data_IF_851659291478
#
_entry.id   IF_851659291478
#
_cell.length_a   1.000
_cell.length_b   1.000
_cell.length_c   1.000
_cell.angle_alpha   90.00
_cell.angle_beta   90.00
_cell.angle_gamma   90.00
#
_symmetry.space_group_name_H-M   'P 1'
#
loop_
_entity.id
_entity.type
_entity.pdbx_description
1 polymer ?
#
# COMPACT_ATOMS: atom_id res chain seq x y z
N UNK A 1 26.64 -13.85 24.58
CA UNK A 1 26.16 -12.71 24.90
C UNK A 1 26.67 -11.65 23.89
N UNK A 2 25.80 -11.70 22.87
CA UNK A 2 24.79 -10.48 22.49
C UNK A 2 23.73 -10.81 21.32
N UNK A 3 22.55 -11.15 21.24
CA UNK A 3 22.47 -11.74 20.29
C UNK A 3 20.78 -11.22 20.77
N UNK A 4 20.37 -10.39 21.45
CA UNK A 4 19.36 -9.34 21.63
C UNK A 4 18.50 -8.91 20.79
N UNK A 5 19.00 -7.78 20.09
CA UNK A 5 18.74 -6.83 19.14
C UNK A 5 17.86 -7.33 18.21
N UNK A 6 18.04 -7.84 17.36
CA UNK A 6 17.06 -8.66 16.26
C UNK A 6 15.66 -9.19 16.80
N UNK A 7 16.02 -9.94 17.47
CA UNK A 7 14.36 -10.61 18.72
C UNK A 7 13.43 -9.17 18.84
N UNK A 8 13.97 -8.31 20.06
CA UNK A 8 13.20 -7.43 20.47
C UNK A 8 12.36 -6.03 19.18
N UNK A 9 13.38 -5.79 18.21
CA UNK A 9 12.96 -5.40 16.81
C UNK A 9 11.93 -5.82 16.00
N UNK A 10 12.24 -7.00 15.83
CA UNK A 10 11.30 -8.42 15.30
C UNK A 10 10.05 -8.23 15.89
N UNK A 11 9.66 -8.26 17.56
CA UNK A 11 8.80 -8.09 18.09
C UNK A 11 8.09 -6.37 17.89
N UNK A 12 8.78 -5.24 18.36
CA UNK A 12 8.47 -4.24 17.74
C UNK A 12 7.94 -4.29 16.66
N UNK A 13 8.23 -4.33 15.46
CA UNK A 13 7.94 -4.39 13.71
C UNK A 13 6.44 -4.67 14.02
N UNK A 14 6.81 -5.86 14.58
CA UNK A 14 4.90 -7.03 14.62
C UNK A 14 4.12 -6.50 15.19
N UNK A 15 3.85 -5.36 16.39
CA UNK A 15 3.46 -4.85 16.69
C UNK A 15 3.04 -3.41 16.03
N UNK A 16 4.26 -2.85 15.74
CA UNK A 16 3.30 -1.65 14.37
C UNK A 16 2.64 -2.22 13.17
N UNK A 17 2.67 -3.35 12.46
CA UNK A 17 2.59 -3.81 11.51
C UNK A 17 0.88 -3.96 11.89
N UNK A 18 0.46 -4.73 12.84
CA UNK A 18 -0.80 -5.50 13.91
C UNK A 18 -1.65 -3.78 14.04
N UNK A 19 -0.70 -2.52 14.36
CA UNK A 19 -1.33 -1.35 14.94
C UNK A 19 -1.76 -1.26 13.57
N UNK A 20 -0.78 -0.87 12.20
CA UNK A 20 -1.60 -0.47 10.92
C UNK A 20 -2.63 -1.22 10.46
N UNK A 21 -2.53 -2.19 10.66
CA UNK A 21 -3.84 -2.94 9.89
C UNK A 21 -5.12 -2.78 10.60
N UNK A 22 -4.71 -2.28 11.97
CA UNK A 22 -6.46 -1.61 12.26
C UNK A 22 -6.46 -0.66 12.08
N UNK A 23 -5.48 0.52 11.93
CA UNK A 23 -6.10 1.72 11.18
C UNK A 23 -6.76 1.26 9.74
N UNK A 24 -5.96 0.56 9.18
CA UNK A 24 -6.26 0.25 7.99
C UNK A 24 -7.58 -0.31 7.57
N UNK A 25 -8.40 -0.98 8.59
CA UNK A 25 -9.12 -1.67 8.98
C UNK A 25 -10.36 -0.71 9.55
N UNK A 26 -10.00 0.57 10.18
CA UNK A 26 -10.66 1.44 10.51
C UNK A 26 -11.09 2.41 9.42
N UNK A 27 -10.03 3.09 8.31
CA UNK A 27 -10.20 3.46 7.17
C UNK A 27 -11.24 2.88 5.99
N UNK A 28 -11.19 1.43 6.37
CA UNK A 28 -11.77 0.76 5.33
C UNK A 28 -13.49 0.54 5.66
N UNK A 29 -13.58 0.24 6.70
CA UNK A 29 -14.92 0.62 7.53
C UNK A 29 -15.46 1.97 7.55
N UNK A 30 -14.90 3.18 6.70
CA UNK A 30 -15.92 4.27 6.86
C UNK A 30 -16.47 3.75 5.25
N UNK A 31 -17.58 4.58 5.30
CA UNK A 31 -18.42 4.13 4.25
C UNK A 31 -18.00 4.46 2.98
N UNK A 32 -18.28 3.62 1.92
CA UNK A 32 -17.32 3.55 0.61
C UNK A 32 -18.42 4.67 0.30
N UNK A 33 -17.96 5.60 -0.41
CA UNK A 33 -19.16 6.52 -1.42
C UNK A 33 -19.69 5.78 -2.41
N UNK A 34 -21.14 5.45 -2.68
CA UNK A 34 -21.53 5.00 -3.63
C UNK A 34 -21.38 5.08 -4.91
N UNK A 35 -20.32 4.18 -5.95
CA UNK A 35 -20.12 5.04 -6.99
C UNK A 35 -21.45 4.82 -8.19
N UNK A 36 -21.77 5.47 -8.85
CA UNK A 36 -23.25 6.17 -9.29
C UNK A 36 -24.05 5.35 -10.04
N UNK A 37 -25.71 5.45 -10.07
CA UNK A 37 -26.39 5.24 -10.77
C UNK A 37 -27.21 4.00 -9.79
N UNK A 38 -28.21 4.14 -9.07
CA UNK A 38 -29.49 4.33 -9.89
C UNK A 38 -30.45 4.80 -8.96
N UNK A 39 -31.14 6.00 -9.10
CA UNK A 39 -32.38 6.85 -8.25
C UNK A 39 -33.27 6.22 -7.43
N UNK A 40 -33.14 6.29 -5.98
CA UNK A 40 -34.72 6.89 -5.70
C UNK A 40 -34.73 8.25 -4.97
N UNK A 41 -34.58 8.96 -4.54
CA UNK A 41 -34.81 10.53 -3.96
C UNK A 41 -35.43 10.05 -2.62
N UNK A 42 -34.82 9.65 -1.24
CA UNK A 42 -35.25 9.58 -0.22
C UNK A 42 -34.25 10.77 0.83
N UNK A 43 -35.29 12.39 1.21
CA UNK A 43 -35.42 13.36 1.70
C UNK A 43 -34.58 12.76 3.29
N UNK A 44 -33.79 13.82 3.30
CA UNK A 44 -33.15 13.97 4.57
C UNK A 44 -33.75 14.90 5.30
N UNK A 45 -34.87 14.70 6.38
CA UNK A 45 -35.08 16.06 7.19
C UNK A 45 -34.33 16.48 8.23
N UNK A 46 -33.72 17.35 7.52
CA UNK A 46 -33.13 18.23 8.07
C UNK A 46 -34.12 19.82 8.15
N UNK A 47 -34.96 19.87 9.44
CA UNK A 47 -35.46 20.95 10.48
C UNK A 47 -34.83 21.86 10.57
N UNK A 48 -34.22 23.10 9.40
CA UNK A 48 -33.28 23.61 9.73
C UNK A 48 -33.77 25.34 8.83
N UNK A 49 -35.01 25.66 8.64
CA UNK A 49 -35.44 27.15 8.41
C UNK A 49 -35.14 27.69 6.90
N UNK A 50 -35.27 26.69 5.95
CA UNK A 50 -34.82 27.37 4.59
C UNK A 50 -36.04 28.23 4.56
N UNK A 51 -35.82 29.58 5.24
CA UNK A 51 -36.41 30.90 4.56
C UNK A 51 -36.06 30.73 3.07
N UNK A 52 -37.14 30.35 2.17
CA UNK A 52 -37.35 30.52 0.69
C UNK A 52 -36.38 31.83 0.38
N UNK A 53 -35.26 31.65 -0.07
CA UNK A 53 -34.99 32.75 -0.75
C UNK A 53 -34.93 32.61 -2.58
N UNK A 54 -36.28 33.68 -2.84
CA UNK A 54 -36.94 33.65 -4.19
C UNK A 54 -36.07 33.79 -5.37
N UNK A 55 -34.92 33.59 -5.19
CA UNK A 55 -33.69 34.23 -6.24
C UNK A 55 -32.55 33.23 -7.00
N UNK A 56 -33.26 32.22 -6.89
CA UNK A 56 -32.26 30.99 -7.60
C UNK A 56 -31.99 31.47 -9.13
N UNK A 57 -30.90 31.93 -9.75
CA UNK A 57 -30.32 31.32 -10.75
C UNK A 57 -31.45 32.08 -12.27
N UNK A 58 -31.69 33.30 -12.79
CA UNK A 58 -31.30 33.86 -13.47
C UNK A 58 -30.83 34.98 -13.97
N UNK A 59 -29.47 34.85 -14.11
CA UNK A 59 -28.79 36.53 -14.25
C UNK A 59 -29.43 37.04 -15.78
N UNK A 60 -30.15 36.80 -16.58
CA UNK A 60 -30.53 37.42 -17.68
C UNK A 60 -31.95 37.81 -17.48
N UNK A 61 -32.89 37.71 -15.91
CA UNK A 61 -33.09 37.95 -15.50
C UNK A 61 -33.02 39.70 -14.71
N UNK A 62 -32.27 39.51 -14.03
CA UNK A 62 -31.41 40.59 -13.50
C UNK A 62 -30.81 41.65 -14.42
N UNK A 63 -30.35 41.37 -15.42
CA UNK A 63 -29.77 42.21 -16.88
C UNK A 63 -31.11 42.59 -17.32
N UNK A 64 -32.27 41.91 -17.80
CA UNK A 64 -33.83 42.22 -18.80
C UNK A 64 -34.27 43.47 -17.57
N UNK A 65 -34.25 42.93 -16.76
CA UNK A 65 -34.91 44.21 -15.65
C UNK A 65 -33.96 45.53 -15.68
N UNK A 66 -32.64 45.59 -15.27
CA UNK A 66 -32.51 46.48 -15.19
C UNK A 66 -31.90 47.28 -16.90
N UNK A 67 -32.18 46.65 -17.66
CA UNK A 67 -32.43 47.10 -18.92
C UNK A 67 -34.29 47.87 -19.18
N UNK A 68 -34.71 47.03 -18.45
CA UNK A 68 -36.31 47.75 -18.35
C UNK A 68 -36.36 49.38 -17.72
N UNK A 69 -35.63 48.83 -16.88
CA UNK A 69 -35.36 50.08 -15.61
C UNK A 69 -34.86 51.60 -16.12
N UNK A 70 -33.76 51.15 -16.53
CA UNK A 70 -32.93 52.18 -17.47
C UNK A 70 -33.94 52.99 -18.35
N UNK A 71 -34.67 52.02 -19.36
CA UNK A 71 -35.70 52.70 -20.67
C UNK A 71 -36.37 53.31 -19.93
N UNK A 72 -36.93 53.03 -18.38
CA UNK A 72 -38.57 53.74 -17.67
C UNK A 72 -37.76 54.90 -16.57
N UNK A 73 -36.35 55.16 -16.61
CA UNK A 73 -35.82 56.14 -15.99
C UNK A 73 -36.34 55.60 -14.56
N UNK A 74 -36.22 55.04 -13.88
CA UNK A 74 -36.63 54.48 -12.64
C UNK A 74 -35.06 53.66 -12.16
N UNK A 75 -34.37 54.85 -11.47
CA UNK A 75 -32.95 54.67 -10.52
C UNK A 75 -33.08 53.79 -9.38
N UNK A 76 -34.14 53.83 -8.44
CA UNK A 76 -34.32 52.82 -7.68
C UNK A 76 -34.34 51.50 -8.33
N UNK A 77 -35.04 50.77 -9.35
CA UNK A 77 -34.92 49.88 -10.14
C UNK A 77 -33.47 49.65 -10.52
N UNK A 78 -32.88 50.64 -11.08
CA UNK A 78 -31.13 50.12 -11.42
C UNK A 78 -30.24 49.82 -10.33
N UNK A 79 -30.33 50.50 -9.31
CA UNK A 79 -29.54 50.38 -7.70
C UNK A 79 -29.86 49.18 -7.43
N UNK A 80 -31.00 48.65 -7.37
CA UNK A 80 -31.46 47.04 -6.75
C UNK A 80 -31.17 46.21 -7.48
N UNK A 81 -30.99 46.48 -9.06
CA UNK A 81 -30.82 45.20 -10.03
C UNK A 81 -28.76 45.46 -10.39
N UNK A 82 -28.07 46.57 -10.06
CA UNK A 82 -26.48 46.76 -9.73
C UNK A 82 -26.46 45.36 -8.46
N UNK A 83 -27.52 46.43 -6.96
CA UNK A 83 -26.70 45.67 -6.04
C UNK A 83 -27.09 44.22 -5.89
N UNK A 84 -28.05 43.64 -6.57
CA UNK A 84 -28.58 42.15 -6.75
C UNK A 84 -27.64 41.75 -7.72
N UNK A 85 -26.54 41.93 -8.86
CA UNK A 85 -25.69 41.41 -9.34
C UNK A 85 -24.26 41.69 -8.61
N UNK A 86 -23.92 42.49 -7.80
CA UNK A 86 -22.90 42.71 -6.81
C UNK A 86 -22.95 41.24 -5.91
N UNK A 87 -24.01 41.03 -5.48
CA UNK A 87 -24.31 39.82 -4.29
C UNK A 87 -24.33 38.72 -5.31
N UNK A 88 -24.23 38.81 -6.66
CA UNK A 88 -24.42 37.74 -7.46
C UNK A 88 -23.00 36.99 -7.53
N UNK A 89 -21.92 38.03 -8.19
CA UNK A 89 -20.92 38.20 -8.47
C UNK A 89 -19.82 37.71 -6.58
N UNK A 90 -20.49 38.48 -5.89
CA UNK A 90 -19.45 38.07 -4.71
C UNK A 90 -20.10 36.33 -3.77
N UNK A 91 -21.12 35.90 -4.39
CA UNK A 91 -21.28 34.45 -4.07
C UNK A 91 -20.50 33.71 -5.30
N UNK A 92 -20.66 34.21 -6.60
CA UNK A 92 -19.82 33.41 -7.26
C UNK A 92 -18.37 33.07 -7.11
N UNK A 93 -17.58 34.38 -6.34
CA UNK A 93 -16.39 34.71 -6.26
C UNK A 93 -16.38 33.60 -4.62
N UNK A 94 -17.07 33.30 -3.67
CA UNK A 94 -16.98 32.64 -2.81
C UNK A 94 -17.32 30.86 -3.07
N UNK A 95 -18.03 30.88 -4.17
CA UNK A 95 -18.32 29.69 -4.61
C UNK A 95 -16.64 29.01 -5.21
N UNK A 96 -16.37 29.75 -6.23
CA UNK A 96 -15.23 29.70 -7.13
C UNK A 96 -13.83 29.81 -6.02
N UNK A 97 -13.47 29.99 -4.52
CA UNK A 97 -12.51 29.78 -3.88
C UNK A 97 -13.12 28.63 -2.98
N UNK A 98 -14.30 28.58 -2.24
CA UNK A 98 -14.81 27.21 -1.96
C UNK A 98 -14.31 25.84 -3.29
N UNK A 99 -14.46 25.91 -4.46
CA UNK A 99 -14.21 25.02 -5.52
C UNK A 99 -12.56 24.60 -5.58
N UNK A 100 -12.05 25.99 -5.50
CA UNK A 100 -10.41 25.87 -5.00
C UNK A 100 -10.23 24.96 -4.11
N UNK A 101 -10.64 25.27 -3.37
CA UNK A 101 -10.40 23.99 -1.81
C UNK A 101 -10.13 23.29 -1.47
N UNK A 102 -11.69 22.89 -2.08
CA UNK A 102 -11.94 21.63 -2.26
C UNK A 102 -11.35 20.62 -3.22
N UNK A 103 -10.48 21.03 -4.05
CA UNK A 103 -9.95 20.65 -5.17
C UNK A 103 -8.37 20.24 -4.28
N UNK A 104 -7.85 21.37 -3.35
CA UNK A 104 -6.57 21.23 -3.40
C UNK A 104 -6.41 19.74 -1.79
N UNK A 105 -7.81 20.20 -1.18
CA UNK A 105 -8.11 19.06 -0.37
C UNK A 105 -8.22 17.73 -1.07
N UNK A 106 -8.71 17.37 -2.07
CA UNK A 106 -8.80 16.34 -2.61
C UNK A 106 -7.57 15.83 -3.35
N UNK A 107 -6.51 16.64 -3.66
CA UNK A 107 -5.09 16.37 -3.86
C UNK A 107 -4.40 16.03 -3.30
N UNK A 108 -4.93 17.09 -2.24
CA UNK A 108 -3.98 16.19 -0.87
C UNK A 108 -4.25 14.52 0.15
N UNK A 109 -5.68 14.45 -0.22
CA UNK A 109 -5.96 13.16 0.19
C UNK A 109 -5.46 12.06 -1.07
N UNK A 110 -5.42 12.55 -2.11
CA UNK A 110 -4.80 11.71 -2.64
C UNK A 110 -3.31 11.00 -2.82
N UNK A 111 -2.54 11.80 -2.49
CA UNK A 111 -1.03 12.02 -2.27
C UNK A 111 -1.16 11.09 -0.78
N UNK A 112 -2.00 11.37 0.09
CA UNK A 112 -1.95 10.33 1.40
C UNK A 112 -2.46 9.24 1.08
N UNK A 113 -3.20 9.20 0.10
CA UNK A 113 -3.52 8.10 -0.32
C UNK A 113 -2.44 6.75 -0.06
N UNK A 114 -1.62 7.33 -1.60
CA UNK A 114 -0.70 6.83 -2.10
C UNK A 114 0.40 6.44 -1.10
N UNK A 115 0.59 7.86 -0.53
CA UNK A 115 2.02 7.71 0.62
C UNK A 115 1.43 6.33 1.80
N UNK A 116 0.07 6.16 1.70
CA UNK A 116 -0.19 5.59 3.13
C UNK A 116 -0.09 3.66 2.11
N UNK A 117 -0.40 3.89 1.37
CA UNK A 117 -0.33 2.67 0.25
C UNK A 117 0.94 2.17 -0.02
N UNK A 118 2.41 2.87 -0.67
CA UNK A 118 3.64 2.86 -0.23
C UNK A 118 3.91 2.44 0.99
N UNK A 119 3.91 3.19 2.38
CA UNK A 119 4.14 2.24 3.53
C UNK A 119 3.83 1.18 4.00
N UNK A 120 2.70 1.16 3.50
CA UNK A 120 1.91 -0.37 3.75
C UNK A 120 2.42 -1.93 3.36
N UNK A 121 2.93 -1.49 1.76
CA UNK A 121 3.37 -2.28 0.85
C UNK A 121 5.04 -2.11 1.49
N UNK A 122 5.97 -1.83 1.69
CA UNK A 122 6.85 -1.71 2.40
C UNK A 122 7.34 -2.07 3.79
N UNK A 123 6.41 -1.68 4.85
CA UNK A 123 6.04 -3.18 6.16
C UNK A 123 5.37 -4.23 5.72
N UNK A 124 4.87 -4.55 4.80
CA UNK A 124 4.62 -6.12 4.36
C UNK A 124 5.93 -6.77 3.80
N UNK A 125 6.48 -5.97 2.92
CA UNK A 125 7.75 -6.58 2.95
C UNK A 125 8.81 -6.54 3.68
N UNK A 126 8.82 -6.00 4.86
CA UNK A 126 9.80 -6.09 5.73
C UNK A 126 9.08 -7.24 6.57
N UNK A 127 7.53 -7.58 6.85
CA UNK A 127 7.66 -8.48 7.71
C UNK A 127 7.65 -9.79 6.92
N UNK A 128 7.85 -9.95 5.85
CA UNK A 128 7.93 -11.08 5.21
C UNK A 128 9.61 -11.50 4.72
N UNK A 129 10.24 -10.36 4.94
CA UNK A 129 11.90 -10.83 5.70
C UNK A 129 11.84 -11.41 6.97
N UNK A 130 11.05 -10.77 7.52
CA UNK A 130 11.75 -10.86 9.32
C UNK A 130 10.96 -12.49 9.35
N UNK A 131 9.89 -12.90 9.02
CA UNK A 131 9.27 -14.16 8.83
C UNK A 131 10.55 -15.41 7.99
N UNK A 132 11.11 -14.84 6.96
CA UNK A 132 12.10 -15.73 6.22
C UNK A 132 13.53 -15.58 7.18
N UNK A 133 14.10 -14.21 7.82
CA UNK A 133 14.96 -14.85 9.23
C UNK A 133 14.77 -15.49 10.17
N UNK A 134 12.95 -15.44 10.63
CA UNK A 134 12.41 -16.42 11.45
C UNK A 134 13.21 -17.92 10.86
N UNK A 135 12.20 -18.36 9.83
CA UNK A 135 12.36 -19.76 8.88
C UNK A 135 13.85 -20.53 8.88
N UNK A 136 15.11 -19.35 8.84
CA UNK A 136 16.38 -19.65 8.36
C UNK A 136 16.82 -19.78 9.91
N UNK A 137 16.43 -19.19 11.25
CA UNK A 137 17.10 -19.67 12.67
C UNK A 137 16.11 -20.64 12.56
N UNK A 138 15.34 -20.96 12.62
CA UNK A 138 14.70 -22.27 12.80
C UNK A 138 15.63 -23.62 12.49
N UNK A 139 15.77 -23.64 10.67
CA UNK A 139 16.50 -24.48 10.17
C UNK A 139 17.92 -24.31 10.51
N UNK A 140 18.69 -23.76 10.87
CA UNK A 140 19.59 -23.32 11.04
C UNK A 140 19.94 -24.36 12.53
N UNK A 141 18.97 -23.97 13.71
CA UNK A 141 19.13 -25.00 15.05
C UNK A 141 18.85 -26.18 14.58
N UNK A 142 17.91 -26.45 13.57
CA UNK A 142 17.64 -28.11 13.35
C UNK A 142 18.84 -28.82 12.51
N UNK A 143 19.45 -27.98 11.52
CA UNK A 143 20.83 -28.33 11.24
C UNK A 143 22.05 -28.27 12.38
N UNK A 144 21.58 -27.53 13.37
CA UNK A 144 23.14 -27.62 14.21
C UNK A 144 22.96 -28.83 15.35
N UNK A 145 21.75 -29.24 15.67
CA UNK A 145 21.11 -30.52 16.45
C UNK A 145 21.24 -31.71 15.26
N UNK A 146 21.68 -31.61 14.08
CA UNK A 146 21.62 -33.06 13.27
C UNK A 146 23.08 -33.82 13.37
N UNK A 147 23.48 -32.30 12.81
CA UNK A 147 25.26 -32.14 12.87
C UNK A 147 26.13 -32.26 14.11
N UNK A 148 25.43 -32.04 15.43
CA UNK A 148 25.91 -32.65 16.77
C UNK A 148 26.05 -33.71 16.76
N UNK A 149 24.63 -34.56 16.54
CA UNK A 149 24.75 -36.12 16.48
C UNK A 149 25.62 -36.83 15.78
N UNK A 150 25.58 -35.92 14.57
CA UNK A 150 26.74 -37.10 13.58
C UNK A 150 27.66 -37.03 13.86
N UNK A 151 28.57 -35.80 14.38
CA UNK A 151 29.73 -35.92 14.86
C UNK A 151 29.81 -36.69 15.86
N UNK A 152 28.91 -36.89 17.29
CA UNK A 152 28.87 -37.95 17.72
C UNK A 152 29.00 -39.11 17.59
N UNK A 153 28.28 -39.49 16.70
CA UNK A 153 27.97 -40.81 15.84
C UNK A 153 29.61 -41.36 15.17
N UNK A 154 30.15 -40.32 14.36
CA UNK A 154 31.30 -40.42 13.64
C UNK A 154 32.59 -40.36 14.94
N UNK A 155 32.05 -39.88 15.88
CA UNK A 155 33.75 -39.87 16.92
C UNK A 155 33.51 -41.32 17.81
N UNK A 156 32.50 -41.93 18.23
CA UNK A 156 32.13 -42.93 18.24
C UNK A 156 32.84 -44.28 17.51
N UNK A 157 32.54 -43.83 16.25
CA UNK A 157 32.94 -45.21 15.13
C UNK A 157 34.68 -45.19 14.96
N UNK A 158 35.08 -43.66 15.43
CA UNK A 158 36.84 -44.24 15.21
C UNK A 158 37.94 -44.93 15.48
N UNK A 159 37.30 -45.49 16.92
CA UNK A 159 37.97 -46.83 16.78
C UNK A 159 37.99 -47.69 16.42
N UNK A 160 36.89 -48.19 15.53
CA UNK A 160 36.83 -49.45 14.77
C UNK A 160 37.14 -49.08 13.42
N UNK A 161 36.85 -47.55 12.95
CA UNK A 161 37.01 -47.39 11.68
C UNK A 161 37.80 -46.23 11.92
N UNK A 162 39.06 -46.06 11.61
CA UNK A 162 39.80 -44.91 11.78
C UNK A 162 39.54 -43.43 10.38
N UNK A 163 38.86 -44.18 9.43
CA UNK A 163 38.28 -43.03 8.32
C UNK A 163 37.14 -42.28 9.01
N UNK A 164 36.81 -42.48 10.12
CA UNK A 164 35.33 -42.17 10.32
C UNK A 164 36.15 -40.58 11.11
N UNK A 165 37.26 -40.89 11.52
CA UNK A 165 37.94 -39.24 11.85
C UNK A 165 37.10 -38.25 10.90
N UNK A 166 37.73 -38.46 9.70
CA UNK A 166 37.49 -36.91 8.63
C UNK A 166 36.00 -36.44 8.77
N UNK A 167 35.04 -38.17 8.86
CA UNK A 167 33.82 -37.11 9.12
C UNK A 167 33.34 -36.43 9.77
N UNK A 168 34.29 -36.94 11.22
CA UNK A 168 33.64 -36.11 12.44
C UNK A 168 34.26 -34.60 12.62
N UNK A 169 35.32 -34.30 11.79
CA UNK A 169 36.61 -33.56 11.59
C UNK A 169 35.60 -32.23 10.61
N UNK A 170 34.91 -33.02 9.46
CA UNK A 170 33.87 -32.48 8.14
C UNK A 170 32.61 -31.51 9.23
N UNK A 171 32.45 -32.25 9.90
CA UNK A 171 30.59 -32.13 10.80
C UNK A 171 31.39 -30.92 11.59
N UNK A 172 32.18 -31.20 12.50
CA UNK A 172 32.94 -30.04 13.72
C UNK A 172 32.97 -28.90 12.47
N UNK A 173 33.67 -29.25 11.34
CA UNK A 173 33.63 -27.80 10.31
C UNK A 173 32.71 -27.10 10.11
N UNK A 174 31.65 -27.95 9.73
CA UNK A 174 30.50 -27.53 8.79
C UNK A 174 29.73 -26.85 9.99
N UNK A 175 29.79 -26.93 11.54
CA UNK A 175 28.90 -26.46 12.69
C UNK A 175 29.32 -25.08 12.73
N UNK A 176 30.86 -25.11 12.55
CA UNK A 176 31.73 -23.33 12.99
C UNK A 176 31.05 -22.53 11.36
N UNK A 177 30.92 -23.16 10.37
CA UNK A 177 31.28 -22.14 8.86
C UNK A 177 29.43 -22.05 8.55
N UNK A 178 28.77 -23.16 8.63
CA UNK A 178 27.63 -22.89 8.31
C UNK A 178 26.47 -21.94 9.19
N UNK A 179 27.20 -21.67 10.95
CA UNK A 179 26.56 -21.17 11.74
C UNK A 179 26.84 -19.58 11.32
N UNK A 180 28.01 -19.46 10.72
CA UNK A 180 28.65 -18.07 10.97
C UNK A 180 27.96 -17.70 9.68
N UNK A 181 27.64 -18.42 8.12
CA UNK A 181 27.33 -17.97 7.26
C UNK A 181 25.62 -17.86 7.12
N UNK A 182 25.23 -18.33 8.37
CA UNK A 182 23.76 -18.03 8.61
C UNK A 182 23.30 -16.77 8.90
N UNK A 183 24.56 -16.80 10.19
CA UNK A 183 24.37 -15.26 10.88
C UNK A 183 24.46 -14.03 10.31
N UNK A 184 25.63 -14.31 8.99
CA UNK A 184 25.41 -13.33 8.16
C UNK A 184 24.58 -12.74 7.39
N UNK A 185 23.88 -13.97 6.89
CA UNK A 185 22.40 -13.58 5.51
C UNK A 185 21.54 -13.31 6.79
N UNK A 186 20.97 -14.01 7.85
CA UNK A 186 20.58 -13.19 8.91
C UNK A 186 20.61 -11.72 9.03
N UNK A 187 21.54 -11.05 9.57
CA UNK A 187 22.43 -9.61 9.74
C UNK A 187 21.68 -8.98 8.53
N UNK A 188 22.23 -9.29 7.26
CA UNK A 188 22.22 -8.70 5.79
C UNK A 188 20.02 -9.05 5.63
N UNK A 189 19.69 -9.84 5.58
CA UNK A 189 18.33 -9.93 5.72
C UNK A 189 17.80 -8.85 6.83
N UNK A 190 17.97 -8.71 7.90
CA UNK A 190 17.96 -7.49 8.44
C UNK A 190 17.46 -5.95 8.12
N UNK A 191 18.83 -6.16 7.57
CA UNK A 191 19.27 -4.83 7.63
C UNK A 191 18.94 -4.07 6.11
N UNK A 192 18.61 -5.21 5.34
CA UNK A 192 17.47 -4.61 3.91
C UNK A 192 16.23 -4.50 4.57
N UNK A 193 15.39 -4.92 5.82
CA UNK A 193 14.09 -5.02 6.00
C UNK A 193 14.26 -3.51 7.01
N UNK A 194 15.44 -3.32 7.40
CA UNK A 194 15.42 -1.66 7.80
C UNK A 194 15.73 -0.56 6.51
N UNK A 195 15.76 -1.21 5.51
CA UNK A 195 16.08 0.07 4.38
C UNK A 195 14.95 0.00 3.76
N UNK A 196 13.87 -0.92 3.50
CA UNK A 196 12.76 -0.85 2.87
C UNK A 196 12.13 -0.41 3.51
N UNK A 197 11.45 -0.33 5.41
CA UNK A 197 10.89 0.54 5.99
C UNK A 197 11.77 1.78 6.25
N UNK A 198 13.32 2.31 5.53
CA UNK A 198 13.48 3.57 5.69
C UNK A 198 13.24 4.55 4.04
N UNK A 199 12.54 3.46 3.08
CA UNK A 199 12.40 3.85 1.98
C UNK A 199 13.63 3.91 0.94
N UNK A 200 14.85 3.58 1.25
CA UNK A 200 16.43 3.38 0.97
C UNK A 200 16.30 2.18 0.13
N UNK A 201 15.39 1.15 -0.27
CA UNK A 201 15.04 -0.08 -1.02
C UNK A 201 13.98 -0.11 -1.14
N UNK A 202 13.55 -0.85 -2.54
CA UNK A 202 12.67 -1.23 -2.79
C UNK A 202 11.63 -1.98 -2.40
N UNK A 203 10.26 -1.16 -1.72
CA UNK A 203 9.50 -2.24 -1.18
C UNK A 203 8.52 -3.72 -1.91
N UNK A 204 9.68 -4.02 -2.78
CA UNK A 204 8.86 -5.04 -3.46
C UNK A 204 10.42 -6.30 -2.94
N UNK A 205 8.88 -7.57 -2.63
CA UNK A 205 9.75 -9.00 -2.62
C UNK A 205 10.18 -9.35 -4.31
N UNK A 206 11.35 -10.12 -4.10
CA UNK A 206 11.35 -10.91 -5.71
C UNK A 206 9.84 -11.91 -5.88
N UNK A 207 9.25 -11.97 -6.99
CA UNK A 207 7.94 -12.49 -7.49
C UNK A 207 9.23 -14.24 -7.49
N UNK A 208 8.08 -14.68 -6.81
CA UNK A 208 8.35 -16.11 -6.04
C UNK A 208 8.51 -17.16 -7.93
N UNK A 209 9.22 -18.18 -8.07
CA UNK A 209 9.38 -18.87 -9.24
C UNK A 209 7.94 -19.19 -9.34
N UNK A 210 6.62 -18.95 -9.39
CA UNK A 210 5.70 -19.83 -9.79
C UNK A 210 5.04 -19.00 -10.91
N UNK A 211 5.66 -18.02 -11.84
CA UNK A 211 5.83 -17.64 -13.06
C UNK A 211 6.22 -18.59 -14.10
N UNK A 212 5.56 -19.97 -14.17
CA UNK A 212 5.65 -20.86 -15.38
C UNK A 212 5.03 -20.32 -16.58
N UNK A 213 5.81 -19.24 -17.37
CA UNK A 213 5.56 -18.76 -18.74
C UNK A 213 5.29 -19.87 -19.24
N UNK A 214 3.43 -20.16 -19.23
CA UNK A 214 3.14 -21.49 -20.16
C UNK A 214 4.06 -20.94 -21.72
N UNK A 215 4.68 -22.28 -22.52
CA UNK A 215 5.54 -22.14 -23.51
C UNK A 215 4.21 -21.28 -24.55
N UNK A 216 4.89 -20.24 -25.36
CA UNK A 216 3.74 -19.74 -26.41
C UNK A 216 3.55 -20.94 -27.24
N UNK A 217 2.14 -20.57 -27.72
CA UNK A 217 1.40 -21.85 -28.64
C UNK A 217 2.14 -22.27 -29.62
N UNK A 218 2.71 -23.13 -29.99
CA UNK A 218 2.91 -23.42 -30.94
C UNK A 218 2.00 -23.25 -32.29
N UNK A 219 2.74 -22.64 -33.44
CA UNK A 219 1.71 -22.33 -34.54
C UNK A 219 1.31 -24.00 -34.97
N UNK A 220 0.04 -23.75 -35.76
CA UNK A 220 -0.24 -25.14 -35.48
C UNK A 220 0.24 -25.69 -36.79
N UNK A 221 1.04 -26.91 -36.99
CA UNK A 221 2.09 -27.45 -37.93
C UNK A 221 0.84 -27.65 -39.24
N UNK A 222 1.43 -26.94 -40.44
CA UNK A 222 0.94 -26.70 -41.61
C UNK A 222 0.71 -27.99 -41.97
N UNK A 223 -0.62 -28.55 -42.94
CA UNK A 223 -0.27 -29.75 -43.38
C UNK A 223 0.17 -29.91 -44.49
N UNK A 224 1.02 -30.54 -44.22
CA UNK A 224 2.06 -31.18 -45.20
C UNK A 224 1.19 -32.02 -46.28
N UNK A 225 0.59 -31.39 -47.36
CA UNK A 225 0.36 -32.19 -48.37
C UNK A 225 0.72 -32.65 -49.82
N UNK A 226 0.96 -33.84 -49.05
CA UNK A 226 1.72 -34.40 -50.07
C UNK A 226 0.93 -35.18 -51.84
N UNK A 227 1.28 -34.49 -52.46
CA UNK A 227 1.05 -35.61 -53.56
C UNK A 227 0.95 -36.92 -54.14
N UNK A 228 0.13 -37.51 -54.29
CA UNK A 228 0.24 -39.10 -54.88
C UNK A 228 0.80 -38.85 -56.42
N UNK A 229 1.88 -39.71 -56.23
CA UNK A 229 2.41 -40.10 -57.89
C UNK A 229 1.49 -40.08 -58.76
#
# INVERSE_FOLDING_TARGET
MENAPCKAVLSSRNVIAKGQDQQWAFLNRLPKRPSSATLTPQRPTVTGSLRSSPNANKPWLATRQAKESALSSDDAGLDAAEASLRAAQDRAATLKTALTEMNQQLADLERAKEDAADKKLRAETAAEIDRLVGKLTDVGAEFNNSAARLSEHAARAVPLVYDALGLDKFVATCLVGVLAALELVTKLLCAHADAVIAGTAPGTLPRGDDQHVPPPAQAPAEPHFKYPP
#
